data_IF_578517758215
#
_entry.id   IF_578517758215
#
_cell.length_a   1.000
_cell.length_b   1.000
_cell.length_c   1.000
_cell.angle_alpha   90.00
_cell.angle_beta   90.00
_cell.angle_gamma   90.00
#
_symmetry.space_group_name_H-M   'P 1'
#
loop_
_entity.id
_entity.type
_entity.pdbx_description
1 polymer ?
#
# COMPACT_ATOMS: atom_id res chain seq x y z
N UNK A 1 39.03 -30.91 -39.23
CA UNK A 1 38.77 -31.19 -38.11
C UNK A 1 39.50 -29.49 -37.61
N UNK A 2 38.38 -28.89 -37.01
CA UNK A 2 38.80 -27.43 -35.67
C UNK A 2 37.72 -28.36 -34.85
N UNK A 3 39.04 -28.38 -33.42
CA UNK A 3 38.34 -27.89 -31.88
C UNK A 3 37.98 -26.73 -31.95
N UNK A 4 36.60 -26.55 -31.51
CA UNK A 4 36.27 -25.68 -30.74
C UNK A 4 36.93 -25.98 -28.77
N UNK A 5 37.84 -25.04 -28.20
CA UNK A 5 37.96 -25.24 -27.19
C UNK A 5 36.49 -23.95 -26.16
N UNK A 6 35.93 -25.00 -25.20
CA UNK A 6 35.20 -23.89 -24.50
C UNK A 6 35.84 -23.76 -23.42
N UNK A 7 36.08 -21.87 -23.40
CA UNK A 7 36.98 -21.34 -22.07
C UNK A 7 35.77 -21.64 -21.05
N UNK A 8 35.54 -21.80 -20.08
CA UNK A 8 35.16 -22.05 -18.76
C UNK A 8 35.20 -20.11 -18.24
N UNK A 9 34.44 -19.56 -17.80
CA UNK A 9 34.27 -18.49 -17.39
C UNK A 9 35.29 -18.71 -15.70
N UNK A 10 35.84 -18.22 -15.27
CA UNK A 10 35.92 -17.72 -14.15
C UNK A 10 35.01 -17.63 -12.51
N UNK A 11 35.25 -18.88 -11.44
CA UNK A 11 34.22 -18.32 -10.36
C UNK A 11 34.51 -16.89 -10.11
N UNK A 12 33.53 -16.41 -9.61
CA UNK A 12 33.32 -15.01 -9.12
C UNK A 12 33.34 -15.59 -7.14
N UNK A 13 34.45 -14.77 -6.40
CA UNK A 13 34.53 -14.64 -4.85
C UNK A 13 32.81 -14.39 -3.89
N UNK A 14 33.12 -15.56 -2.79
CA UNK A 14 32.20 -15.05 -2.39
C UNK A 14 31.81 -13.47 -1.36
N UNK A 15 31.28 -12.69 -1.57
CA UNK A 15 31.35 -11.44 -1.15
C UNK A 15 31.16 -11.52 0.44
N UNK A 16 32.07 -11.75 1.48
CA UNK A 16 31.19 -11.62 2.48
C UNK A 16 31.04 -10.23 3.12
N UNK A 17 29.93 -10.53 3.93
CA UNK A 17 29.44 -9.39 4.39
C UNK A 17 30.24 -8.93 5.80
N UNK A 18 30.22 -7.61 6.29
CA UNK A 18 30.91 -7.11 7.08
C UNK A 18 29.88 -6.86 8.40
N UNK A 19 30.31 -8.06 9.02
CA UNK A 19 29.75 -8.12 10.83
C UNK A 19 29.44 -6.31 11.19
N UNK A 20 28.49 -5.71 11.21
CA UNK A 20 28.57 -4.71 12.17
C UNK A 20 28.18 -5.22 13.52
N UNK A 21 29.45 -4.55 14.44
CA UNK A 21 28.91 -5.03 15.84
C UNK A 21 28.03 -3.17 16.23
N UNK A 22 27.30 -3.65 17.09
CA UNK A 22 26.43 -2.44 17.22
C UNK A 22 27.03 -1.61 18.99
N UNK A 23 27.04 -0.36 18.93
CA UNK A 23 27.15 0.30 19.93
C UNK A 23 26.03 -0.02 20.76
N UNK A 24 25.84 -0.12 21.96
CA UNK A 24 25.39 -0.14 23.27
C UNK A 24 25.15 1.61 23.36
N UNK A 25 23.84 2.07 23.95
CA UNK A 25 24.08 3.22 24.54
C UNK A 25 22.41 3.69 24.10
N UNK A 26 21.89 3.65 25.10
CA UNK A 26 20.93 4.61 25.79
C UNK A 26 19.67 5.20 25.55
N UNK A 27 18.84 4.94 25.97
CA UNK A 27 17.42 5.95 26.10
C UNK A 27 16.29 5.62 25.49
N UNK A 28 15.39 5.17 26.49
CA UNK A 28 13.85 5.10 25.85
C UNK A 28 13.04 6.21 25.36
N UNK A 29 13.18 6.37 24.13
CA UNK A 29 12.01 7.67 23.82
C UNK A 29 11.05 6.71 23.46
N UNK A 30 10.10 6.76 24.41
CA UNK A 30 8.18 6.53 23.90
C UNK A 30 8.23 6.39 22.41
N UNK A 31 8.70 5.49 22.37
CA UNK A 31 7.53 4.40 21.08
C UNK A 31 6.28 4.25 21.81
N UNK A 32 5.63 5.02 21.59
CA UNK A 32 4.27 4.93 20.89
C UNK A 32 4.03 3.71 20.29
N UNK A 33 4.32 2.86 20.11
CA UNK A 33 3.64 1.65 19.05
C UNK A 33 2.19 2.04 19.00
N UNK A 34 1.74 2.81 17.53
CA UNK A 34 0.15 2.61 17.31
C UNK A 34 0.37 1.44 16.65
N UNK A 35 -0.17 0.44 17.81
CA UNK A 35 -0.72 -0.97 17.17
C UNK A 35 -1.99 -0.31 16.64
N UNK A 36 -2.62 0.27 15.38
CA UNK A 36 -3.41 0.26 15.11
C UNK A 36 -4.69 -0.82 15.00
N UNK A 37 -5.61 -1.06 16.06
CA UNK A 37 -6.52 -2.14 16.22
C UNK A 37 -6.98 -1.51 15.01
N UNK A 38 -7.07 -2.88 14.45
CA UNK A 38 -8.00 -2.60 12.77
C UNK A 38 -9.08 -2.31 13.32
N UNK A 39 -9.96 -2.52 14.33
CA UNK A 39 -11.21 -1.95 14.79
C UNK A 39 -11.20 -0.45 15.71
N UNK A 40 -10.41 0.30 15.14
CA UNK A 40 -10.74 1.59 15.42
C UNK A 40 -11.58 2.64 14.58
N UNK A 41 -12.52 3.10 14.95
CA UNK A 41 -13.16 4.30 14.06
C UNK A 41 -11.87 5.27 13.05
N UNK A 42 -11.96 5.37 11.99
CA UNK A 42 -11.39 5.64 11.00
C UNK A 42 -11.24 7.08 11.46
N UNK A 43 -10.27 7.57 11.94
CA UNK A 43 -9.57 9.17 12.78
C UNK A 43 -10.52 9.97 11.27
N UNK A 44 -11.28 11.11 11.92
CA UNK A 44 -12.11 11.31 11.22
C UNK A 44 -10.77 12.77 10.16
N UNK A 45 -10.48 13.32 10.80
CA UNK A 45 -8.92 13.66 9.77
C UNK A 45 -8.14 13.43 9.21
N UNK A 46 -8.14 12.11 8.69
CA UNK A 46 -7.72 11.23 8.51
C UNK A 46 -8.59 10.92 6.89
N UNK A 47 -9.54 10.52 7.50
CA UNK A 47 -10.77 10.59 6.42
C UNK A 47 -11.02 11.55 5.30
N UNK A 48 -11.24 12.79 5.88
CA UNK A 48 -11.03 13.73 5.51
C UNK A 48 -9.83 14.14 4.26
N UNK A 49 -8.80 14.07 4.73
CA UNK A 49 -7.49 14.09 4.07
C UNK A 49 -7.54 12.77 2.81
N UNK A 50 -8.04 11.71 2.68
CA UNK A 50 -8.40 10.69 2.11
C UNK A 50 -9.47 11.13 1.07
N UNK A 51 -10.04 11.55 1.27
CA UNK A 51 -11.58 12.11 0.85
C UNK A 51 -11.10 12.70 -0.40
N UNK A 52 -10.10 14.06 -0.11
CA UNK A 52 -8.84 14.81 -0.79
C UNK A 52 -8.54 13.77 -2.45
N UNK A 53 -7.68 12.99 -1.67
CA UNK A 53 -7.09 12.02 -2.76
C UNK A 53 -8.15 11.16 -3.47
N UNK A 54 -8.84 10.82 -3.01
CA UNK A 54 -10.09 9.87 -3.44
C UNK A 54 -10.69 10.30 -4.64
N UNK A 55 -10.73 11.89 -4.28
CA UNK A 55 -11.22 12.85 -5.42
C UNK A 55 -10.44 12.85 -6.69
N UNK A 56 -9.32 13.01 -6.24
CA UNK A 56 -8.29 13.47 -7.22
C UNK A 56 -7.44 11.78 -7.92
N UNK A 57 -7.70 11.19 -7.52
CA UNK A 57 -7.09 9.66 -8.67
C UNK A 57 -8.30 8.80 -8.63
N UNK A 58 -9.13 8.59 -7.82
CA UNK A 58 -10.38 7.06 -7.49
C UNK A 58 -11.67 7.67 -8.50
N UNK A 59 -12.24 9.14 -7.85
CA UNK A 59 -13.73 9.10 -7.71
C UNK A 59 -14.08 9.07 -9.43
N UNK A 60 -13.08 9.35 -10.75
CA UNK A 60 -13.20 9.35 -11.86
C UNK A 60 -13.69 8.04 -12.13
N UNK A 61 -13.17 6.73 -11.73
CA UNK A 61 -13.30 5.69 -12.23
C UNK A 61 -14.45 4.67 -10.76
N UNK A 62 -14.09 4.93 -9.51
CA UNK A 62 -15.26 4.44 -8.43
C UNK A 62 -16.44 5.05 -8.46
N UNK A 63 -16.55 6.30 -8.68
CA UNK A 63 -17.50 6.98 -8.68
C UNK A 63 -17.88 8.17 -7.29
N UNK A 64 -18.80 9.03 -7.83
CA UNK A 64 -18.89 10.17 -6.55
C UNK A 64 -19.32 9.35 -5.33
N UNK A 65 -18.08 10.21 -4.20
CA UNK A 65 -18.54 9.09 -2.71
C UNK A 65 -18.68 6.90 -2.68
N UNK A 66 -17.56 7.00 -3.80
CA UNK A 66 -17.33 5.57 -3.44
C UNK A 66 -18.33 4.90 -4.16
N UNK A 67 -20.02 5.51 -4.52
CA UNK A 67 -20.62 4.77 -5.63
C UNK A 67 -20.32 4.64 -7.03
N UNK A 68 -20.17 3.34 -7.59
CA UNK A 68 -19.82 2.97 -8.59
C UNK A 68 -20.89 2.88 -9.61
N UNK A 69 -20.57 4.01 -10.57
CA UNK A 69 -21.51 3.80 -12.20
C UNK A 69 -21.76 2.50 -12.44
N UNK A 70 -21.32 1.46 -11.98
CA UNK A 70 -21.69 0.30 -12.71
C UNK A 70 -20.81 -0.07 -13.41
N UNK A 71 -20.48 -1.32 -14.45
CA UNK A 71 -20.03 -2.18 -15.26
C UNK A 71 -18.97 -2.33 -14.54
N UNK A 72 -17.53 -2.11 -15.33
CA UNK A 72 -16.47 -3.16 -15.00
C UNK A 72 -15.83 -2.70 -13.18
N UNK A 73 -16.41 -1.58 -13.14
CA UNK A 73 -15.47 -0.92 -11.94
C UNK A 73 -16.44 -0.82 -10.51
N UNK A 74 -15.25 -1.65 -9.44
CA UNK A 74 -15.68 -1.94 -8.20
C UNK A 74 -16.75 -0.97 -7.35
N UNK A 75 -17.62 -1.39 -6.98
CA UNK A 75 -18.62 -0.38 -5.68
C UNK A 75 -17.40 -0.60 -4.29
N UNK A 76 -16.92 0.39 -4.08
CA UNK A 76 -15.60 0.54 -2.90
C UNK A 76 -16.26 0.34 -1.43
N UNK A 77 -18.09 1.09 -1.49
CA UNK A 77 -18.42 0.30 -0.11
C UNK A 77 -18.95 -1.18 -0.13
N UNK A 78 -18.83 -2.43 -0.88
CA UNK A 78 -18.94 -3.20 -0.35
C UNK A 78 -17.62 -4.22 -0.30
N UNK A 79 -16.58 -3.27 -0.23
CA UNK A 79 -15.19 -3.66 -0.01
C UNK A 79 -14.82 -4.44 1.51
N UNK A 80 -14.49 -5.59 1.95
CA UNK A 80 -14.30 -5.85 2.86
C UNK A 80 -13.50 -5.44 3.95
N UNK A 81 -14.08 -4.60 5.16
CA UNK A 81 -13.31 -4.31 5.95
C UNK A 81 -12.41 -4.41 6.75
N UNK A 82 -12.07 -5.99 6.95
CA UNK A 82 -11.16 -6.93 7.18
C UNK A 82 -10.00 -7.04 6.51
N UNK A 83 -10.21 -6.69 4.98
CA UNK A 83 -9.32 -6.95 4.30
C UNK A 83 -7.95 -5.83 3.66
N UNK A 84 -7.62 -4.76 4.56
CA UNK A 84 -6.73 -4.07 4.49
C UNK A 84 -5.43 -4.77 3.33
N UNK A 85 -5.05 -5.46 3.58
CA UNK A 85 -3.85 -5.82 3.17
C UNK A 85 -4.05 -5.92 1.50
N UNK A 86 -5.24 -6.54 1.03
CA UNK A 86 -5.32 -6.59 -0.55
C UNK A 86 -5.71 -5.06 -0.79
N UNK A 87 -6.68 -4.50 -0.26
CA UNK A 87 -7.02 -3.23 -1.04
C UNK A 87 -5.30 -2.04 -1.08
N UNK A 88 -4.81 -2.46 -0.23
CA UNK A 88 -2.83 -1.38 -0.09
C UNK A 88 -2.74 -2.31 -1.38
N UNK A 89 -2.87 -3.55 -1.22
CA UNK A 89 -1.87 -4.22 -2.60
C UNK A 89 -2.12 -4.12 -3.90
N UNK A 90 -3.57 -3.85 -3.95
CA UNK A 90 -4.72 -3.71 -5.39
C UNK A 90 -4.01 -2.54 -5.49
N UNK A 91 -4.32 -1.24 -4.65
CA UNK A 91 -3.92 0.76 -5.17
C UNK A 91 -2.70 0.35 -5.41
N UNK A 92 -1.50 -0.42 -4.94
CA UNK A 92 -0.08 0.07 -5.04
C UNK A 92 0.46 -0.27 -5.93
N UNK A 93 -0.23 -1.77 -6.33
CA UNK A 93 0.34 -2.89 -7.74
C UNK A 93 -0.55 -2.33 -8.72
N UNK A 94 -1.85 -2.00 -8.79
CA UNK A 94 -2.99 -2.33 -10.07
C UNK A 94 -3.67 -3.32 -9.49
N UNK A 95 -5.12 -3.20 -10.25
CA UNK A 95 -6.03 -4.84 -10.51
C UNK A 95 -6.37 -4.03 -11.65
N UNK A 96 -6.53 -5.24 -12.68
CA UNK A 96 -7.07 -5.41 -14.04
C UNK A 96 -7.05 -3.98 -14.87
N UNK A 97 -8.19 -3.22 -15.24
CA UNK A 97 -8.14 -1.90 -15.42
C UNK A 97 -7.76 -0.70 -14.38
N UNK A 98 -7.46 -1.11 -13.27
CA UNK A 98 -7.02 0.03 -12.23
C UNK A 98 -5.67 0.18 -12.32
N UNK A 99 -4.67 1.47 -12.67
CA UNK A 99 -3.73 1.51 -12.68
C UNK A 99 -2.78 1.23 -11.44
N UNK A 100 -1.61 1.45 -11.32
CA UNK A 100 -0.91 1.09 -10.22
C UNK A 100 -0.40 2.31 -9.61
N UNK A 101 -0.70 2.98 -8.54
CA UNK A 101 -0.97 3.99 -7.80
C UNK A 101 0.57 4.23 -6.37
N UNK A 102 1.09 3.03 -6.14
CA UNK A 102 2.54 2.98 -5.73
C UNK A 102 3.80 3.78 -5.89
N UNK A 103 3.73 4.32 -7.47
CA UNK A 103 4.98 5.10 -7.43
C UNK A 103 4.31 6.97 -7.81
N UNK A 104 3.03 6.80 -7.68
CA UNK A 104 2.06 8.03 -7.70
C UNK A 104 1.93 8.70 -5.90
N UNK A 105 1.48 7.75 -5.81
CA UNK A 105 1.04 8.44 -4.34
C UNK A 105 2.57 8.29 -3.33
N UNK A 106 2.03 9.27 -2.39
CA UNK A 106 3.15 9.03 -1.71
C UNK A 106 2.88 8.14 -0.38
N UNK A 107 4.05 8.18 0.41
CA UNK A 107 4.16 7.20 1.39
C UNK A 107 2.92 7.52 2.25
N UNK A 108 2.29 6.63 2.83
CA UNK A 108 1.07 7.02 3.94
C UNK A 108 -0.39 7.04 3.29
N UNK A 109 -0.07 7.71 1.95
CA UNK A 109 -1.62 8.38 1.08
C UNK A 109 -2.06 7.33 1.12
N UNK A 110 -1.61 6.11 0.67
CA UNK A 110 -2.69 4.97 0.23
C UNK A 110 -3.71 4.20 1.62
N UNK A 111 -3.04 4.32 2.86
CA UNK A 111 -3.45 4.36 4.16
C UNK A 111 -4.51 5.22 4.78
N UNK A 112 -3.80 6.33 4.39
CA UNK A 112 -5.17 7.91 4.31
C UNK A 112 -6.19 7.23 3.28
N UNK A 113 -6.06 6.91 2.16
CA UNK A 113 -7.43 6.40 1.32
C UNK A 113 -8.13 5.36 2.05
N UNK A 114 -7.38 4.30 2.69
CA UNK A 114 -8.23 3.00 3.19
C UNK A 114 -9.27 3.93 4.71
N UNK A 115 -8.69 4.93 5.03
CA UNK A 115 -9.15 5.24 6.28
C UNK A 115 -10.39 6.50 5.65
N UNK A 116 -10.57 6.95 4.73
CA UNK A 116 -11.96 7.40 4.13
C UNK A 116 -12.57 6.02 3.41
N UNK A 117 -12.51 5.34 2.61
CA UNK A 117 -12.89 3.95 1.98
C UNK A 117 -13.73 3.06 3.48
N UNK A 118 -12.81 3.06 4.57
CA UNK A 118 -13.36 2.46 5.62
C UNK A 118 -14.82 3.30 6.41
N UNK A 119 -14.55 4.64 6.48
CA UNK A 119 -15.11 5.44 6.65
C UNK A 119 -16.78 5.99 6.37
N UNK A 120 -16.48 5.22 5.04
CA UNK A 120 -17.90 5.42 3.98
C UNK A 120 -18.61 4.16 4.09
N UNK A 121 -18.57 3.13 4.82
CA UNK A 121 -19.00 2.09 5.38
C UNK A 121 -19.64 2.42 6.39
N UNK A 122 -19.64 2.90 7.04
CA UNK A 122 -20.19 3.55 8.38
C UNK A 122 -21.03 4.92 8.39
N UNK A 123 -21.54 5.02 7.22
CA UNK A 123 -21.91 6.23 6.55
C UNK A 123 -23.12 5.61 5.99
N UNK A 124 -23.36 4.55 5.42
CA UNK A 124 -24.27 3.52 5.00
C UNK A 124 -25.32 2.36 5.19
N UNK A 125 -24.77 3.29 6.72
CA UNK A 125 -25.65 2.38 7.76
C UNK A 125 -27.27 2.79 8.67
#
# INVERSE_FOLDING_TARGET
MLALAVRAAPDAPPVRAPAQAGPTGGSPASADAMSASADAPADPALAQKGRGLYKDFCQKCHGLNMVSPGGAFFDLRTFPLDDKPRFLASVTNGKRAMPAWGGVLKEGDIETLWAYVTSGHQAGK
#
